data_IF_967042075322
#
_entry.id   IF_967042075322
#
_cell.length_a   1.000
_cell.length_b   1.000
_cell.length_c   1.000
_cell.angle_alpha   90.00
_cell.angle_beta   90.00
_cell.angle_gamma   90.00
#
_symmetry.space_group_name_H-M   'P 1'
#
loop_
_entity.id
_entity.type
_entity.pdbx_description
1 polymer ?
#
# COMPACT_ATOMS: atom_id res chain seq x y z
N UNK A 1 28.39 74.37 10.94
CA UNK A 1 27.09 73.65 10.35
C UNK A 1 25.81 75.05 9.58
N UNK A 2 25.77 74.27 8.50
CA UNK A 2 25.09 75.34 7.96
C UNK A 2 22.90 75.22 8.16
N UNK A 3 22.83 75.71 8.18
CA UNK A 3 20.87 75.51 8.64
C UNK A 3 20.33 74.67 7.96
N UNK A 4 20.69 74.24 6.61
CA UNK A 4 20.18 73.70 5.91
C UNK A 4 20.64 71.96 6.35
N UNK A 5 21.54 72.11 7.35
CA UNK A 5 22.51 70.63 7.37
C UNK A 5 21.53 70.07 9.08
N UNK A 6 20.79 71.35 9.71
CA UNK A 6 20.32 71.20 11.16
C UNK A 6 19.15 70.89 10.69
N UNK A 7 18.18 71.38 9.71
CA UNK A 7 17.02 70.89 9.10
C UNK A 7 16.76 69.34 8.65
N UNK A 8 17.87 68.91 7.86
CA UNK A 8 17.95 67.74 7.05
C UNK A 8 18.31 66.48 8.39
N UNK A 9 18.61 66.93 9.68
CA UNK A 9 18.94 66.27 10.86
C UNK A 9 17.46 65.62 11.47
N UNK A 10 16.94 67.32 11.96
CA UNK A 10 15.12 67.15 12.53
C UNK A 10 14.65 66.29 11.67
N UNK A 11 14.37 66.65 9.93
CA UNK A 11 13.29 65.47 9.05
C UNK A 11 13.44 63.97 9.45
N UNK A 12 15.06 63.86 9.48
CA UNK A 12 15.53 62.31 9.61
C UNK A 12 14.93 61.75 11.13
N UNK A 13 15.11 62.64 11.89
CA UNK A 13 14.48 62.07 13.23
C UNK A 13 13.14 61.93 13.54
N UNK A 14 12.48 62.79 12.74
CA UNK A 14 11.01 62.45 12.96
C UNK A 14 9.99 61.97 11.66
N UNK A 15 10.81 61.54 11.08
CA UNK A 15 10.97 59.96 10.15
C UNK A 15 11.16 58.84 10.45
N UNK A 16 11.86 58.47 11.18
CA UNK A 16 12.43 57.58 12.11
C UNK A 16 11.40 57.33 13.35
N UNK A 17 11.08 58.26 14.15
CA UNK A 17 9.93 58.11 15.08
C UNK A 17 8.55 57.95 14.68
N UNK A 18 8.21 58.30 13.58
CA UNK A 18 6.85 57.65 12.68
C UNK A 18 6.62 56.76 12.77
N UNK A 19 7.72 55.87 12.48
CA UNK A 19 8.21 54.37 11.87
C UNK A 19 7.29 53.52 12.63
N UNK A 20 6.27 52.64 12.96
CA UNK A 20 5.62 51.55 13.29
C UNK A 20 6.37 50.79 13.77
N UNK A 21 7.80 50.63 13.00
CA UNK A 21 8.37 49.19 13.02
C UNK A 21 9.47 49.54 14.00
N UNK A 22 10.09 48.85 15.09
CA UNK A 22 11.56 49.18 15.91
C UNK A 22 12.28 49.56 14.96
N UNK A 23 13.30 50.73 14.67
CA UNK A 23 14.07 51.22 14.09
C UNK A 23 15.14 51.79 15.01
N UNK A 24 16.58 51.48 14.90
CA UNK A 24 17.43 52.64 14.91
C UNK A 24 18.63 53.13 13.95
N UNK A 25 19.30 53.56 14.91
CA UNK A 25 20.76 54.33 13.37
C UNK A 25 21.51 54.17 14.67
N UNK A 26 22.41 53.74 13.55
CA UNK A 26 23.82 53.57 14.05
C UNK A 26 25.52 54.03 13.06
N UNK A 27 25.85 53.91 13.68
CA UNK A 27 27.49 54.25 12.85
C UNK A 27 27.99 52.56 12.39
N UNK A 28 28.97 52.76 11.33
CA UNK A 28 29.68 52.05 11.18
C UNK A 28 30.36 51.02 12.13
N UNK A 29 30.49 51.17 13.34
CA UNK A 29 30.85 50.12 14.10
C UNK A 29 30.05 49.55 15.82
N UNK A 30 28.44 50.31 14.67
CA UNK A 30 27.37 49.67 15.53
C UNK A 30 27.49 50.37 16.72
N UNK A 31 27.40 51.53 16.79
CA UNK A 31 27.38 52.26 17.95
C UNK A 31 25.78 52.93 17.28
N UNK A 32 24.64 52.98 18.42
CA UNK A 32 23.33 53.37 18.64
C UNK A 32 23.77 55.00 18.54
N UNK A 33 23.41 55.61 17.57
CA UNK A 33 23.09 57.33 17.47
C UNK A 33 21.85 57.36 17.97
N UNK A 34 20.85 56.59 17.21
CA UNK A 34 19.38 57.21 17.46
C UNK A 34 18.20 56.17 17.57
N UNK A 35 17.10 55.63 17.92
CA UNK A 35 16.41 54.80 18.20
C UNK A 35 14.73 55.71 18.07
N UNK A 36 13.63 55.05 17.94
CA UNK A 36 12.61 55.22 18.05
C UNK A 36 11.44 54.54 18.93
N UNK A 37 10.48 55.16 19.09
CA UNK A 37 9.57 54.79 20.56
C UNK A 37 9.51 53.26 19.92
N UNK A 38 9.08 52.61 18.95
CA UNK A 38 9.12 51.22 19.29
C UNK A 38 10.18 50.51 19.18
N UNK A 39 11.32 50.64 19.09
CA UNK A 39 12.45 50.37 19.59
C UNK A 39 12.73 49.70 20.97
N UNK A 40 12.67 51.28 21.73
CA UNK A 40 12.52 51.29 23.01
C UNK A 40 11.22 50.24 24.34
N UNK A 41 10.35 49.70 23.36
CA UNK A 41 9.16 48.84 23.57
C UNK A 41 10.07 47.53 23.40
N UNK A 42 10.64 47.47 22.04
CA UNK A 42 11.10 46.23 21.79
C UNK A 42 12.13 45.37 22.78
N UNK A 43 13.15 46.61 23.33
CA UNK A 43 14.18 46.67 24.37
C UNK A 43 13.56 46.07 25.57
N UNK A 44 12.35 47.09 26.04
CA UNK A 44 11.74 46.28 27.42
C UNK A 44 11.16 45.10 27.32
N UNK A 45 10.60 44.53 26.40
CA UNK A 45 9.97 43.28 26.14
C UNK A 45 11.01 42.44 25.87
N UNK A 46 12.63 42.69 25.73
CA UNK A 46 13.45 41.83 25.52
C UNK A 46 14.49 41.75 26.91
N UNK A 47 14.01 42.52 27.61
CA UNK A 47 14.73 42.92 29.10
C UNK A 47 16.09 43.30 28.93
N UNK A 48 16.03 43.81 27.81
CA UNK A 48 17.75 44.60 27.39
C UNK A 48 17.67 46.06 28.02
N UNK A 49 18.63 46.37 28.65
CA UNK A 49 18.98 47.90 29.13
C UNK A 49 19.18 48.53 28.10
N UNK A 50 19.03 49.98 28.21
CA UNK A 50 18.98 51.13 27.07
C UNK A 50 20.46 51.01 27.03
N UNK A 51 21.22 50.96 27.58
CA UNK A 51 22.90 51.47 27.62
C UNK A 51 23.44 50.00 26.84
N UNK A 52 22.87 48.94 26.66
CA UNK A 52 23.56 47.73 25.86
C UNK A 52 22.28 47.49 25.00
N UNK A 53 21.77 48.46 24.14
CA UNK A 53 20.95 48.02 22.91
C UNK A 53 21.81 47.60 21.89
N UNK A 54 22.62 48.04 21.87
CA UNK A 54 23.66 47.29 20.68
C UNK A 54 23.34 45.66 20.56
N UNK A 55 23.45 45.27 21.69
CA UNK A 55 22.81 43.51 22.12
C UNK A 55 22.29 42.78 21.59
N UNK A 56 21.25 43.39 20.56
CA UNK A 56 20.17 43.00 19.73
C UNK A 56 20.53 42.94 18.56
N UNK A 57 21.81 43.69 18.09
CA UNK A 57 22.14 43.44 16.56
C UNK A 57 22.47 41.88 16.15
N UNK A 58 22.36 41.56 15.09
CA UNK A 58 22.75 40.36 14.65
C UNK A 58 24.63 39.78 14.50
N UNK A 59 24.66 39.09 15.46
CA UNK A 59 26.59 38.74 15.12
C UNK A 59 27.14 38.40 13.90
N UNK A 60 28.12 39.12 13.33
CA UNK A 60 28.95 39.24 12.47
C UNK A 60 28.24 40.74 11.55
N UNK A 61 27.28 41.38 11.46
CA UNK A 61 26.60 42.18 11.19
C UNK A 61 27.54 43.60 10.48
N UNK A 62 28.43 43.65 11.26
CA UNK A 62 29.10 44.88 11.38
C UNK A 62 30.26 44.79 10.10
N UNK A 63 30.89 43.66 10.02
CA UNK A 63 31.70 42.81 8.67
C UNK A 63 30.63 43.02 7.55
N UNK A 64 29.54 42.81 7.25
CA UNK A 64 28.80 42.38 6.24
C UNK A 64 28.18 44.40 5.79
N UNK A 65 27.77 45.41 6.96
CA UNK A 65 28.09 46.67 6.75
C UNK A 65 29.15 47.32 6.34
N UNK A 66 30.51 47.09 6.80
CA UNK A 66 31.79 47.50 5.88
C UNK A 66 31.77 46.98 4.64
N UNK A 67 31.30 45.91 4.38
CA UNK A 67 31.22 45.39 3.06
C UNK A 67 30.24 46.46 1.80
N UNK A 68 29.24 46.76 2.84
CA UNK A 68 27.90 47.15 2.36
C UNK A 68 28.35 48.76 1.80
N UNK A 69 29.40 49.88 2.79
CA UNK A 69 29.75 50.68 2.04
C UNK A 69 30.93 50.75 0.73
N UNK A 70 31.65 49.56 1.17
CA UNK A 70 32.59 49.29 0.10
C UNK A 70 32.17 48.60 -1.51
N UNK A 71 30.80 48.37 -1.54
CA UNK A 71 30.27 47.48 -2.55
C UNK A 71 28.77 48.56 -3.07
N UNK A 72 28.18 47.58 -3.99
CA UNK A 72 27.14 48.22 -4.73
C UNK A 72 25.83 48.27 -3.74
N UNK A 73 26.24 47.35 -2.79
CA UNK A 73 24.82 47.03 -2.18
C UNK A 73 23.72 47.69 -1.60
N UNK A 74 22.53 47.69 -2.02
CA UNK A 74 21.86 48.85 -1.34
C UNK A 74 21.05 48.31 -0.13
N UNK A 75 21.02 46.61 0.66
CA UNK A 75 20.23 46.86 1.69
C UNK A 75 20.66 45.04 2.35
N UNK A 76 20.67 44.70 2.75
CA UNK A 76 21.00 43.28 3.68
C UNK A 76 20.07 42.66 4.55
N UNK A 77 19.37 41.59 4.60
CA UNK A 77 19.04 40.94 5.71
C UNK A 77 19.84 40.16 6.52
N UNK A 78 19.19 40.12 8.09
CA UNK A 78 19.91 39.17 8.73
C UNK A 78 18.85 38.42 10.20
N UNK A 79 18.61 37.28 10.31
CA UNK A 79 17.87 37.00 10.91
C UNK A 79 18.27 36.21 12.32
N UNK A 80 18.11 36.71 13.27
CA UNK A 80 18.35 36.20 14.86
C UNK A 80 17.08 35.55 15.61
N UNK A 81 17.58 35.06 16.80
CA UNK A 81 16.43 34.60 17.62
C UNK A 81 17.27 35.09 19.12
N UNK A 82 16.15 35.69 19.66
CA UNK A 82 16.68 36.18 20.67
C UNK A 82 15.56 36.32 22.24
N UNK A 83 15.67 35.61 22.87
CA UNK A 83 14.97 35.66 24.14
C UNK A 83 13.44 34.69 23.49
N UNK A 84 13.80 33.63 22.43
CA UNK A 84 12.31 32.99 22.28
C UNK A 84 11.62 33.84 21.06
N UNK A 85 12.40 34.54 20.55
CA UNK A 85 11.54 35.81 19.23
C UNK A 85 12.62 35.40 18.47
N UNK A 86 11.67 35.47 17.32
CA UNK A 86 12.27 35.69 15.61
C UNK A 86 12.49 37.07 15.01
N UNK A 87 13.74 37.99 15.23
CA UNK A 87 13.56 38.76 14.82
C UNK A 87 14.72 38.71 13.33
N UNK A 88 14.07 39.68 12.11
CA UNK A 88 14.65 39.94 10.89
C UNK A 88 14.57 41.45 10.94
N UNK A 89 16.21 41.95 10.65
CA UNK A 89 17.04 43.03 10.94
C UNK A 89 17.35 43.15 9.69
N UNK A 90 16.60 44.47 8.57
CA UNK A 90 16.93 45.00 7.50
C UNK A 90 17.80 46.29 7.67
N UNK A 91 18.94 46.19 6.99
CA UNK A 91 20.03 47.02 7.34
C UNK A 91 19.97 48.02 5.80
N UNK A 92 20.00 49.21 5.96
CA UNK A 92 19.79 50.53 5.02
C UNK A 92 20.99 50.83 5.08
N UNK A 93 22.28 51.88 4.44
CA UNK A 93 23.11 52.34 3.99
C UNK A 93 22.51 54.19 3.88
N UNK A 94 22.96 55.16 5.11
CA UNK A 94 22.67 56.26 4.70
C UNK A 94 24.29 56.78 4.38
N UNK A 95 24.63 56.94 3.15
CA UNK A 95 25.45 57.22 2.33
C UNK A 95 26.42 58.40 3.11
N UNK A 96 25.69 59.21 3.12
CA UNK A 96 26.24 61.22 3.14
C UNK A 96 26.68 60.97 4.73
N UNK A 97 26.54 60.48 6.13
CA UNK A 97 26.70 60.43 6.83
C UNK A 97 27.21 59.25 7.33
N UNK A 98 27.90 58.63 6.69
CA UNK A 98 28.38 56.68 6.76
C UNK A 98 27.76 56.15 8.27
N UNK A 99 26.14 55.99 7.49
CA UNK A 99 25.94 56.07 9.27
C UNK A 99 24.43 54.63 8.44
N UNK A 100 23.89 54.04 9.55
CA UNK A 100 23.18 52.80 8.79
C UNK A 100 21.64 52.83 9.86
N UNK A 101 20.76 52.36 8.64
CA UNK A 101 19.60 52.55 8.87
C UNK A 101 19.06 50.85 9.27
N UNK A 102 18.96 50.33 10.67
CA UNK A 102 18.07 49.18 10.82
C UNK A 102 17.10 49.13 11.55
N UNK A 103 16.23 48.15 10.53
CA UNK A 103 14.13 48.02 10.87
C UNK A 103 14.28 46.74 11.24
N UNK A 104 13.64 46.69 12.49
CA UNK A 104 13.70 44.99 12.73
C UNK A 104 12.15 44.81 12.85
N UNK A 105 11.90 43.57 12.68
CA UNK A 105 10.40 42.74 12.17
C UNK A 105 10.71 42.13 13.35
N UNK A 106 9.68 41.86 13.93
CA UNK A 106 9.49 40.41 14.83
C UNK A 106 8.56 39.52 13.93
N UNK A 107 8.77 38.24 13.80
CA UNK A 107 8.73 37.58 12.94
C UNK A 107 8.11 36.15 13.96
N UNK A 108 8.06 35.96 14.96
CA UNK A 108 7.93 34.93 16.05
C UNK A 108 6.50 34.81 15.69
N UNK A 109 5.42 35.21 15.60
CA UNK A 109 3.87 34.69 15.16
C UNK A 109 3.85 33.86 14.10
N UNK A 110 4.21 34.84 13.04
CA UNK A 110 4.58 34.01 11.73
C UNK A 110 5.49 32.95 11.34
N UNK A 111 6.27 33.04 12.02
CA UNK A 111 6.98 31.48 12.30
C UNK A 111 6.50 30.11 12.48
N UNK A 112 5.83 30.93 13.98
CA UNK A 112 5.26 29.75 14.97
C UNK A 112 4.27 28.94 13.54
N UNK A 113 3.55 29.89 13.30
CA UNK A 113 1.95 29.64 12.70
C UNK A 113 2.47 28.91 11.27
N UNK A 114 3.28 29.31 10.94
CA UNK A 114 4.00 28.80 9.53
C UNK A 114 4.47 26.59 10.20
N UNK A 115 5.04 26.54 10.88
CA UNK A 115 5.62 25.64 11.72
C UNK A 115 4.70 24.43 12.16
N UNK A 116 3.18 25.66 12.79
CA UNK A 116 2.24 24.72 12.93
C UNK A 116 1.24 24.09 11.76
N UNK A 117 1.19 25.15 11.21
CA UNK A 117 0.20 24.64 9.81
C UNK A 117 1.02 23.52 8.99
N UNK A 118 2.32 23.32 8.89
CA UNK A 118 3.31 22.19 7.97
C UNK A 118 2.93 20.94 9.17
N UNK A 119 2.74 20.96 10.38
CA UNK A 119 2.11 19.87 10.99
C UNK A 119 1.42 19.36 11.42
N UNK A 120 0.48 20.10 11.21
CA UNK A 120 -1.11 19.39 10.98
C UNK A 120 -1.47 19.24 9.52
N UNK A 121 -0.89 19.71 8.55
CA UNK A 121 -1.07 19.44 7.03
C UNK A 121 -0.15 18.24 6.75
N UNK A 122 1.03 17.30 8.20
CA UNK A 122 1.28 16.14 7.67
C UNK A 122 0.41 15.29 8.35
N UNK A 123 -0.22 15.67 9.87
CA UNK A 123 -1.01 14.86 10.16
C UNK A 123 -2.34 14.70 9.42
N UNK A 124 -2.50 15.53 8.80
CA UNK A 124 -4.13 15.90 8.49
C UNK A 124 -3.66 14.58 6.87
N UNK A 125 -2.51 14.47 6.24
CA UNK A 125 -2.21 13.24 4.99
C UNK A 125 -2.03 12.23 5.64
N UNK A 126 -1.31 12.11 7.33
CA UNK A 126 -1.51 10.71 7.78
C UNK A 126 -2.78 10.05 7.53
N UNK A 127 -3.71 10.97 8.61
CA UNK A 127 -4.91 10.83 9.09
C UNK A 127 -6.21 10.35 7.16
N UNK A 128 -5.84 11.17 6.41
CA UNK A 128 -6.37 10.69 5.63
C UNK A 128 -6.14 9.38 4.74
N UNK A 129 -4.67 9.23 4.47
CA UNK A 129 -3.89 7.91 4.40
C UNK A 129 -4.65 6.86 4.59
N UNK A 130 -4.82 6.91 6.34
CA UNK A 130 -5.39 6.39 7.41
C UNK A 130 -6.92 5.49 6.34
N UNK A 131 -7.25 6.83 6.79
CA UNK A 131 -9.21 6.30 6.29
C UNK A 131 -9.05 6.19 5.08
N UNK A 132 -8.58 6.36 4.18
CA UNK A 132 -8.69 5.72 2.54
C UNK A 132 -8.37 4.11 2.72
N UNK A 133 -7.45 3.50 3.12
CA UNK A 133 -6.93 2.49 3.55
C UNK A 133 -8.44 1.81 4.25
N UNK A 134 -9.08 2.33 5.05
CA UNK A 134 -9.67 1.77 6.23
C UNK A 134 -11.15 1.21 5.08
N UNK A 135 -11.73 2.09 4.32
CA UNK A 135 -12.44 2.18 3.16
C UNK A 135 -11.90 1.30 2.26
N UNK A 136 -11.39 1.33 1.75
CA UNK A 136 -11.01 0.15 0.82
C UNK A 136 -11.07 -1.14 1.19
N UNK A 137 -10.55 -1.20 2.72
CA UNK A 137 -10.96 -2.66 2.98
C UNK A 137 -11.82 -3.27 3.76
N UNK A 138 -12.93 -2.16 3.60
CA UNK A 138 -14.64 -2.25 4.02
C UNK A 138 -15.18 -2.41 2.43
N UNK A 139 -15.07 -1.84 1.49
CA UNK A 139 -15.35 -2.03 0.12
C UNK A 139 -14.76 -3.54 -0.50
N UNK A 140 -13.60 -4.23 -0.14
CA UNK A 140 -13.40 -5.24 -0.28
C UNK A 140 -14.40 -6.56 0.65
N UNK A 141 -14.56 -6.04 1.56
CA UNK A 141 -14.89 -6.86 2.75
C UNK A 141 -16.15 -7.16 2.54
N UNK A 142 -17.30 -6.11 1.89
CA UNK A 142 -18.23 -6.25 1.59
C UNK A 142 -18.51 -6.73 -0.10
N UNK A 143 -17.38 -6.57 -0.70
CA UNK A 143 -17.74 -7.48 -1.44
C UNK A 143 -17.54 -9.15 -1.95
N UNK A 144 -16.82 -9.31 -0.62
CA UNK A 144 -16.35 -10.66 -0.49
C UNK A 144 -17.74 -11.29 0.28
N UNK A 145 -18.06 -10.45 1.44
CA UNK A 145 -19.03 -10.69 1.75
C UNK A 145 -20.67 -11.33 1.29
N UNK A 146 -20.91 -9.78 0.33
CA UNK A 146 -21.41 -10.11 -0.69
C UNK A 146 -22.09 -11.24 -1.62
N UNK A 147 -20.69 -11.53 -2.07
CA UNK A 147 -19.90 -13.11 -2.74
C UNK A 147 -20.20 -14.43 -2.15
N UNK A 148 -20.36 -14.28 -0.98
CA UNK A 148 -20.42 -15.01 0.00
C UNK A 148 -21.78 -15.58 0.30
N UNK A 149 -22.56 -14.50 0.20
CA UNK A 149 -24.24 -14.73 0.47
C UNK A 149 -24.49 -15.31 -0.74
N UNK A 150 -24.43 -15.16 -1.96
CA UNK A 150 -24.64 -15.28 -3.16
C UNK A 150 -24.38 -16.80 -3.43
N UNK A 151 -22.95 -16.90 -3.17
CA UNK A 151 -22.56 -18.12 -3.73
C UNK A 151 -23.36 -19.25 -2.68
N UNK A 152 -23.83 -18.71 -1.53
CA UNK A 152 -24.26 -19.83 -0.47
C UNK A 152 -25.96 -20.58 -1.14
N UNK A 153 -26.12 -19.47 -1.64
CA UNK A 153 -27.97 -19.74 -2.07
C UNK A 153 -27.76 -20.28 -3.75
N UNK A 154 -26.92 -19.48 -4.19
CA UNK A 154 -26.34 -20.62 -5.69
C UNK A 154 -25.97 -21.93 -5.70
N UNK A 155 -25.14 -22.20 -4.87
CA UNK A 155 -24.58 -23.95 -4.54
C UNK A 155 -25.47 -24.10 -4.32
N UNK A 156 -26.43 -24.27 -3.73
CA UNK A 156 -27.73 -25.21 -3.30
C UNK A 156 -28.33 -25.14 -4.43
N UNK A 157 -28.72 -24.60 -5.10
CA UNK A 157 -29.66 -24.51 -6.03
C UNK A 157 -28.98 -25.23 -7.41
N UNK A 158 -27.80 -24.84 -7.77
CA UNK A 158 -26.79 -25.86 -8.40
C UNK A 158 -26.64 -27.34 -7.78
N UNK A 159 -26.20 -27.27 -6.63
CA UNK A 159 -26.11 -29.03 -6.32
C UNK A 159 -27.41 -29.83 -6.49
N UNK A 160 -28.65 -29.11 -6.34
CA UNK A 160 -30.12 -29.95 -7.14
C UNK A 160 -30.09 -30.67 -8.25
N UNK A 161 -29.52 -29.72 -9.44
CA UNK A 161 -29.56 -30.35 -10.76
C UNK A 161 -28.37 -31.26 -10.73
N UNK A 162 -27.42 -31.14 -10.68
CA UNK A 162 -25.99 -31.75 -10.44
C UNK A 162 -25.97 -32.64 -9.91
N UNK A 163 -26.44 -33.25 -8.80
CA UNK A 163 -26.77 -34.31 -8.55
C UNK A 163 -27.17 -35.12 -8.97
N UNK A 164 -29.03 -34.73 -9.99
CA UNK A 164 -30.02 -35.49 -10.18
C UNK A 164 -28.99 -35.64 -11.56
N UNK A 165 -27.99 -35.15 -12.29
CA UNK A 165 -27.50 -35.59 -13.50
C UNK A 165 -26.48 -37.03 -13.09
N UNK A 166 -25.72 -36.19 -11.96
CA UNK A 166 -24.89 -37.71 -11.59
C UNK A 166 -25.60 -38.37 -11.28
N UNK A 167 -26.83 -38.77 -10.44
CA UNK A 167 -27.52 -40.01 -10.35
C UNK A 167 -28.02 -40.44 -11.77
N UNK A 168 -28.51 -39.87 -12.66
CA UNK A 168 -28.89 -40.18 -13.83
C UNK A 168 -27.66 -41.36 -14.75
N UNK A 169 -26.36 -40.43 -14.87
CA UNK A 169 -25.37 -40.96 -15.11
C UNK A 169 -24.89 -42.01 -14.58
N UNK A 170 -25.09 -42.62 -13.11
CA UNK A 170 -24.44 -43.18 -12.11
C UNK A 170 -25.75 -44.85 -13.30
N UNK A 171 -27.01 -44.89 -13.53
CA UNK A 171 -28.03 -45.53 -14.06
C UNK A 171 -27.12 -45.81 -15.19
N UNK A 172 -27.05 -45.03 -15.94
CA UNK A 172 -26.30 -45.49 -17.48
C UNK A 172 -25.06 -45.93 -17.65
N UNK A 173 -23.85 -45.61 -16.79
CA UNK A 173 -22.82 -46.29 -16.44
C UNK A 173 -23.30 -48.26 -16.17
N UNK A 174 -23.89 -48.29 -14.99
CA UNK A 174 -24.76 -49.79 -15.18
C UNK A 174 -25.60 -50.29 -15.89
N UNK A 175 -26.40 -49.11 -16.86
CA UNK A 175 -27.16 -50.31 -17.84
C UNK A 175 -25.83 -50.63 -19.18
N UNK A 176 -24.91 -49.70 -19.25
CA UNK A 176 -24.11 -49.78 -20.33
C UNK A 176 -23.16 -51.22 -20.12
N UNK A 177 -23.06 -50.94 -18.86
CA UNK A 177 -21.94 -52.27 -18.32
C UNK A 177 -22.70 -53.64 -18.26
N UNK A 178 -23.96 -53.75 -18.00
CA UNK A 178 -25.17 -54.86 -17.69
C UNK A 178 -25.42 -55.26 -19.50
N UNK A 179 -25.01 -54.18 -20.46
CA UNK A 179 -25.47 -54.56 -22.00
C UNK A 179 -24.13 -54.78 -22.71
N UNK A 180 -23.05 -54.85 -22.02
CA UNK A 180 -21.77 -55.32 -22.79
C UNK A 180 -21.61 -56.74 -21.79
N UNK A 181 -21.60 -56.84 -20.33
CA UNK A 181 -21.90 -58.40 -19.96
C UNK A 181 -22.65 -59.05 -20.71
N UNK A 182 -23.95 -58.54 -21.53
CA UNK A 182 -25.23 -59.31 -22.84
C UNK A 182 -24.20 -59.62 -23.97
N UNK A 183 -23.42 -58.26 -24.26
CA UNK A 183 -22.70 -58.64 -25.38
C UNK A 183 -21.86 -59.52 -25.29
N UNK A 184 -21.09 -59.98 -24.52
CA UNK A 184 -19.66 -60.50 -24.17
C UNK A 184 -19.99 -62.07 -23.41
N UNK A 185 -21.33 -62.26 -23.73
CA UNK A 185 -21.74 -63.69 -22.99
C UNK A 185 -21.60 -64.61 -24.28
N UNK A 186 -21.82 -66.01 -24.14
CA UNK A 186 -21.26 -66.94 -25.05
C UNK A 186 -22.96 -67.31 -25.61
N UNK A 187 -24.33 -66.80 -25.56
CA UNK A 187 -25.44 -66.61 -25.90
C UNK A 187 -25.99 -65.46 -26.78
N UNK A 188 -24.96 -64.11 -26.98
CA UNK A 188 -24.82 -63.62 -27.69
C UNK A 188 -24.89 -64.14 -29.13
N UNK A 189 -25.63 -64.53 -30.39
CA UNK A 189 -24.91 -64.10 -31.52
C UNK A 189 -23.52 -63.42 -32.22
N UNK A 190 -22.77 -64.09 -32.63
CA UNK A 190 -21.44 -63.76 -33.00
C UNK A 190 -21.74 -62.43 -34.10
N UNK A 191 -22.75 -62.43 -34.73
CA UNK A 191 -23.04 -61.20 -35.62
C UNK A 191 -23.41 -60.26 -34.91
N UNK A 192 -23.69 -60.30 -34.29
CA UNK A 192 -24.16 -58.97 -33.37
C UNK A 192 -23.09 -58.59 -32.32
N UNK A 193 -22.39 -59.65 -31.67
CA UNK A 193 -20.93 -59.26 -31.08
C UNK A 193 -19.71 -58.62 -31.54
N UNK A 194 -19.79 -58.92 -33.13
CA UNK A 194 -18.59 -58.33 -33.71
C UNK A 194 -18.85 -57.45 -34.76
N UNK A 195 -20.67 -57.34 -34.69
CA UNK A 195 -20.91 -56.30 -35.35
C UNK A 195 -20.67 -54.67 -35.49
N UNK A 196 -19.80 -54.10 -36.37
CA UNK A 196 -18.77 -52.74 -36.03
C UNK A 196 -19.65 -51.65 -35.65
N UNK A 197 -20.82 -51.52 -36.36
CA UNK A 197 -21.92 -50.30 -35.32
C UNK A 197 -22.24 -50.66 -34.22
N UNK A 198 -22.50 -51.84 -33.17
CA UNK A 198 -22.43 -52.17 -31.96
C UNK A 198 -21.69 -51.54 -31.32
N UNK A 199 -20.02 -52.72 -31.40
CA UNK A 199 -18.96 -51.81 -31.13
C UNK A 199 -18.75 -50.34 -31.01
N UNK A 200 -18.55 -50.04 -32.24
CA UNK A 200 -18.67 -48.43 -31.88
C UNK A 200 -19.56 -47.65 -31.09
N UNK A 201 -21.28 -48.36 -31.04
CA UNK A 201 -22.02 -47.78 -30.16
C UNK A 201 -21.72 -47.48 -28.37
N UNK A 202 -21.49 -48.93 -28.26
CA UNK A 202 -21.36 -49.15 -26.66
C UNK A 202 -19.98 -48.17 -26.26
N UNK A 203 -18.64 -48.31 -27.29
CA UNK A 203 -17.97 -47.60 -27.22
C UNK A 203 -17.95 -45.92 -26.97
N UNK A 204 -19.10 -45.38 -27.91
CA UNK A 204 -19.13 -43.56 -27.49
C UNK A 204 -20.34 -43.62 -26.46
N UNK A 205 -20.91 -44.82 -25.86
CA UNK A 205 -21.98 -44.42 -24.78
C UNK A 205 -20.59 -44.65 -23.43
N UNK A 206 -20.29 -45.77 -23.69
CA UNK A 206 -18.77 -45.67 -22.36
C UNK A 206 -17.81 -43.84 -22.28
N UNK A 207 -17.91 -43.39 -23.61
CA UNK A 207 -16.90 -42.19 -23.32
C UNK A 207 -17.82 -40.92 -23.08
N UNK A 208 -18.88 -41.65 -23.81
CA UNK A 208 -20.13 -40.11 -22.94
C UNK A 208 -20.59 -39.88 -21.67
N UNK A 209 -20.80 -41.59 -21.05
CA UNK A 209 -20.75 -41.30 -19.75
C UNK A 209 -19.47 -41.04 -18.96
N UNK A 210 -17.94 -41.09 -19.19
CA UNK A 210 -17.55 -40.97 -18.43
C UNK A 210 -17.06 -39.44 -18.55
N UNK A 211 -17.15 -39.25 -19.97
CA UNK A 211 -17.01 -37.10 -20.28
C UNK A 211 -18.28 -36.47 -18.96
N UNK A 212 -19.41 -37.29 -18.68
CA UNK A 212 -20.30 -36.24 -17.75
C UNK A 212 -20.17 -36.41 -16.77
N UNK A 213 -19.28 -38.01 -16.16
CA UNK A 213 -18.95 -37.74 -14.74
C UNK A 213 -18.57 -36.86 -14.42
N UNK A 214 -17.18 -37.11 -15.28
CA UNK A 214 -15.75 -36.19 -15.37
C UNK A 214 -15.84 -34.23 -14.84
N UNK A 215 -17.34 -33.96 -16.00
CA UNK A 215 -18.11 -32.75 -15.43
C UNK A 215 -18.82 -32.44 -14.47
N UNK A 216 -19.64 -33.67 -14.26
CA UNK A 216 -20.09 -33.67 -12.82
C UNK A 216 -19.41 -33.40 -11.73
N UNK A 217 -18.51 -33.84 -11.30
CA UNK A 217 -17.37 -34.15 -10.13
C UNK A 217 -16.89 -32.49 -10.39
N UNK A 218 -16.59 -32.27 -11.63
CA UNK A 218 -15.98 -30.63 -11.63
C UNK A 218 -16.58 -29.68 -11.22
N UNK A 219 -18.47 -29.90 -11.61
CA UNK A 219 -19.27 -28.90 -11.09
C UNK A 219 -19.29 -28.04 -9.34
N UNK A 220 -19.44 -29.92 -8.88
CA UNK A 220 -19.55 -29.93 -8.09
C UNK A 220 -18.16 -28.98 -6.86
N UNK A 221 -16.98 -29.72 -7.23
CA UNK A 221 -15.48 -29.16 -6.68
C UNK A 221 -15.60 -27.49 -7.04
N UNK A 222 -16.40 -26.97 -8.05
CA UNK A 222 -16.35 -25.98 -8.29
C UNK A 222 -17.32 -24.97 -6.61
N UNK A 223 -18.44 -25.93 -7.03
CA UNK A 223 -19.36 -25.30 -5.71
C UNK A 223 -18.92 -25.55 -4.51
N UNK A 224 -18.01 -26.56 -4.41
CA UNK A 224 -17.44 -26.73 -2.84
C UNK A 224 -16.25 -25.65 -3.03
N UNK A 225 -15.78 -25.12 -3.52
CA UNK A 225 -14.34 -24.27 -3.29
C UNK A 225 -15.21 -22.87 -3.42
N UNK A 226 -16.20 -22.73 -3.85
CA UNK A 226 -16.85 -21.75 -4.03
C UNK A 226 -17.51 -21.42 -2.57
N UNK A 227 -18.37 -22.29 -1.80
CA UNK A 227 -18.82 -21.84 -0.89
C UNK A 227 -17.57 -21.84 0.67
N UNK A 228 -16.17 -22.75 0.45
CA UNK A 228 -15.60 -22.41 1.27
C UNK A 228 -14.79 -21.61 1.08
N UNK A 229 -14.62 -20.33 0.02
CA UNK A 229 -14.05 -19.51 -0.28
C UNK A 229 -15.54 -18.09 0.35
N UNK A 230 -16.54 -18.98 0.58
CA UNK A 230 -17.86 -17.74 0.75
C UNK A 230 -18.08 -17.84 2.05
N UNK A 231 -18.17 -18.76 3.23
CA UNK A 231 -18.33 -18.74 4.23
C UNK A 231 -17.49 -17.91 5.25
N UNK A 232 -17.32 -16.07 4.80
CA UNK A 232 -17.07 -14.94 5.47
C UNK A 232 -17.55 -14.74 6.51
N UNK A 233 -18.42 -15.68 6.92
CA UNK A 233 -19.18 -15.11 8.49
C UNK A 233 -18.29 -15.84 9.85
N UNK A 234 -17.35 -16.66 9.49
CA UNK A 234 -16.78 -17.41 11.30
C UNK A 234 -15.45 -16.51 10.66
N UNK A 235 -15.65 -15.71 11.72
CA UNK A 235 -14.57 -14.72 12.36
C UNK A 235 -13.84 -15.99 13.25
N UNK A 236 -13.90 -17.40 13.17
CA UNK A 236 -13.43 -18.52 14.16
C UNK A 236 -12.03 -18.65 13.51
N UNK A 237 -11.00 -19.03 14.85
CA UNK A 237 -9.75 -19.82 14.24
C UNK A 237 -10.43 -21.04 14.71
N UNK A 238 -9.41 -21.88 13.49
CA UNK A 238 -9.19 -23.13 12.96
C UNK A 238 -7.93 -23.58 13.04
N UNK A 239 -8.37 -25.35 13.03
CA UNK A 239 -7.56 -25.78 12.86
C UNK A 239 -7.86 -26.35 11.13
N UNK A 240 -6.84 -26.19 10.14
CA UNK A 240 -6.95 -26.86 8.79
C UNK A 240 -6.30 -26.81 8.26
N UNK A 241 -6.09 -27.83 7.16
CA UNK A 241 -5.27 -28.41 6.01
C UNK A 241 -5.21 -27.28 4.84
N UNK A 242 -3.72 -26.63 5.11
CA UNK A 242 -3.43 -25.30 4.24
C UNK A 242 -3.67 -25.64 3.03
N UNK A 243 -3.69 -26.93 2.27
CA UNK A 243 -3.02 -27.11 1.24
C UNK A 243 -5.36 -27.33 0.52
N UNK A 244 -5.76 -27.75 1.21
CA UNK A 244 -7.37 -27.29 0.84
C UNK A 244 -7.93 -25.79 0.44
N UNK A 245 -7.29 -24.73 1.44
CA UNK A 245 -7.56 -23.26 0.75
C UNK A 245 -7.17 -23.77 -0.53
N UNK A 246 -5.51 -23.50 -0.86
CA UNK A 246 -4.84 -23.13 -1.90
C UNK A 246 -5.58 -24.35 -3.12
N UNK A 247 -5.90 -25.34 -2.83
CA UNK A 247 -6.67 -26.05 -3.90
C UNK A 247 -8.05 -24.93 -4.43
N UNK A 248 -9.01 -25.32 -3.78
CA UNK A 248 -9.73 -24.46 -3.41
C UNK A 248 -9.75 -22.47 -4.64
N UNK A 249 -8.91 -21.93 -3.88
CA UNK A 249 -8.55 -20.51 -4.84
C UNK A 249 -7.45 -21.12 -6.34
N UNK A 250 -7.16 -21.83 -6.55
CA UNK A 250 -6.69 -22.84 -7.96
C UNK A 250 -7.71 -23.20 -8.57
N UNK A 251 -8.91 -23.55 -8.40
CA UNK A 251 -9.69 -23.70 -8.67
C UNK A 251 -10.74 -22.51 -9.42
N UNK A 252 -10.67 -21.34 -8.59
CA UNK A 252 -11.47 -20.68 -8.46
C UNK A 252 -10.47 -19.48 -9.74
N UNK A 253 -9.27 -19.58 -9.31
CA UNK A 253 -8.46 -18.92 -10.55
C UNK A 253 -8.14 -19.30 -11.96
N UNK A 254 -8.86 -20.87 -11.89
CA UNK A 254 -8.74 -21.44 -13.36
C UNK A 254 -8.58 -21.19 -14.36
N UNK A 255 -10.20 -20.17 -14.84
CA UNK A 255 -10.23 -20.02 -15.68
C UNK A 255 -9.22 -18.67 -16.59
N UNK A 256 -8.58 -18.21 -16.11
CA UNK A 256 -6.86 -17.34 -15.86
C UNK A 256 -6.21 -17.82 -16.59
N UNK A 257 -5.81 -19.42 -15.57
CA UNK A 257 -4.40 -20.37 -16.01
C UNK A 257 -5.11 -20.82 -17.14
N UNK A 258 -6.18 -21.42 -17.58
CA UNK A 258 -6.54 -22.65 -18.29
C UNK A 258 -5.58 -22.05 -19.79
N UNK A 259 -5.21 -23.30 -20.71
CA UNK A 259 -4.64 -23.04 -21.76
C UNK A 259 -3.21 -21.95 -22.02
N UNK A 260 -2.71 -21.61 -20.80
CA UNK A 260 -1.77 -20.69 -20.74
C UNK A 260 -0.43 -21.03 -20.01
N UNK A 261 -1.02 -21.73 -18.73
CA UNK A 261 -0.06 -21.97 -17.36
C UNK A 261 -0.40 -22.95 -16.62
N UNK A 262 0.84 -23.56 -17.37
CA UNK A 262 1.49 -24.78 -16.34
C UNK A 262 1.35 -24.90 -14.67
N UNK A 263 0.72 -25.43 -14.25
CA UNK A 263 0.24 -25.50 -12.69
C UNK A 263 1.17 -26.53 -11.92
N UNK A 264 2.54 -26.25 -11.46
CA UNK A 264 3.54 -26.94 -10.96
C UNK A 264 2.67 -27.24 -8.98
N UNK A 265 2.64 -28.28 -8.72
CA UNK A 265 1.86 -28.62 -7.02
C UNK A 265 3.65 -29.37 -6.40
N UNK A 266 4.10 -28.94 -5.59
CA UNK A 266 5.26 -29.47 -4.84
C UNK A 266 5.05 -29.65 -3.58
N UNK A 267 3.93 -30.25 -2.67
CA UNK A 267 3.47 -30.14 -1.72
C UNK A 267 4.30 -31.04 -0.52
N UNK A 268 4.57 -30.46 0.61
CA UNK A 268 5.13 -31.19 1.93
C UNK A 268 4.37 -31.83 2.31
N UNK A 269 4.42 -32.84 3.46
CA UNK A 269 3.34 -33.02 4.32
C UNK A 269 3.46 -31.75 5.21
N UNK A 270 2.28 -31.72 5.83
CA UNK A 270 2.12 -30.55 6.69
C UNK A 270 1.05 -30.71 7.72
N UNK A 271 1.51 -30.66 8.78
CA UNK A 271 0.98 -30.37 10.04
C UNK A 271 -0.40 -29.33 9.64
N UNK A 272 -2.01 -29.62 10.38
CA UNK A 272 -2.68 -28.11 10.40
C UNK A 272 -2.67 -27.70 11.32
N UNK A 273 -2.92 -26.04 10.89
CA UNK A 273 -2.01 -25.00 11.60
C UNK A 273 -3.51 -24.60 12.03
N UNK A 274 -3.52 -23.90 12.89
CA UNK A 274 -4.16 -22.66 13.09
C UNK A 274 -4.26 -21.47 12.98
N UNK A 275 -5.74 -21.11 12.13
CA UNK A 275 -5.81 -19.58 11.33
C UNK A 275 -7.29 -19.46 11.27
N UNK A 276 -7.22 -17.62 10.60
CA UNK A 276 -8.65 -17.35 10.00
C UNK A 276 -8.85 -17.95 8.77
N UNK A 277 -9.22 -19.26 8.22
CA UNK A 277 -9.25 -19.82 6.82
C UNK A 277 -9.58 -19.14 5.80
N UNK A 278 -10.46 -18.34 6.00
CA UNK A 278 -10.97 -17.17 4.89
C UNK A 278 -10.31 -15.98 4.75
N UNK A 279 -9.38 -15.45 5.54
CA UNK A 279 -8.29 -14.86 5.40
C UNK A 279 -6.96 -15.33 4.80
N UNK A 280 -6.61 -16.86 4.91
CA UNK A 280 -5.57 -16.98 4.07
C UNK A 280 -5.78 -17.36 3.20
N UNK A 281 -7.04 -18.11 2.65
CA UNK A 281 -7.68 -18.08 1.05
C UNK A 281 -7.64 -16.81 0.46
N UNK A 282 -7.73 -15.39 1.26
CA UNK A 282 -8.01 -14.33 0.51
C UNK A 282 -5.97 -14.03 -0.05
N UNK A 283 -5.71 -14.52 0.82
CA UNK A 283 -4.37 -14.09 0.42
C UNK A 283 -3.84 -15.14 -0.39
N UNK A 284 -4.17 -16.79 -0.35
CA UNK A 284 -3.55 -17.15 -1.84
C UNK A 284 -4.22 -16.75 -2.92
N UNK A 285 -5.66 -16.43 -3.17
CA UNK A 285 -6.08 -15.52 -3.99
C UNK A 285 -5.38 -14.89 -4.98
N UNK A 286 -5.51 -13.94 -3.92
CA UNK A 286 -4.65 -12.33 -4.08
C UNK A 286 -3.27 -12.64 -4.83
N UNK A 287 -2.21 -13.60 -4.40
CA UNK A 287 -1.17 -13.77 -4.66
C UNK A 287 -1.55 -14.84 -6.21
N UNK A 288 -2.22 -15.76 -6.42
CA UNK A 288 -2.37 -16.47 -7.65
C UNK A 288 -3.10 -15.63 -8.62
N UNK A 289 -3.68 -14.40 -8.30
CA UNK A 289 -4.19 -13.52 -9.86
C UNK A 289 -3.34 -13.15 -9.53
N UNK A 290 -2.36 -12.31 -8.77
CA UNK A 290 -1.28 -11.22 -9.24
C UNK A 290 -0.77 -12.75 -10.31
N UNK A 291 0.04 -13.34 -9.84
CA UNK A 291 0.95 -14.59 -10.56
C UNK A 291 0.57 -14.75 -12.31
N UNK A 292 -1.03 -14.97 -12.29
CA UNK A 292 -1.82 -14.96 -13.31
C UNK A 292 -1.57 -13.82 -14.10
N UNK A 293 -1.57 -12.68 -13.78
CA UNK A 293 -1.38 -11.63 -14.64
C UNK A 293 -0.16 -11.26 -14.73
N UNK A 294 1.17 -11.25 -13.77
CA UNK A 294 2.32 -11.16 -13.93
C UNK A 294 3.22 -11.92 -15.31
N UNK A 295 2.12 -13.20 -16.22
CA UNK A 295 2.55 -13.75 -17.08
C UNK A 295 1.96 -13.73 -18.21
N UNK A 296 2.57 -13.16 -19.29
CA UNK A 296 1.36 -12.51 -20.57
C UNK A 296 1.39 -13.13 -21.46
N UNK A 297 2.11 -14.26 -21.50
CA UNK A 297 1.78 -15.81 -22.43
C UNK A 297 1.78 -16.96 -21.53
N UNK A 298 2.43 -18.03 -22.46
CA UNK A 298 2.65 -18.65 -22.06
C UNK A 298 3.56 -18.90 -20.75
N UNK A 299 3.38 -19.96 -19.44
CA UNK A 299 4.59 -19.74 -18.19
C UNK A 299 4.07 -21.07 -17.32
N UNK A 300 4.65 -20.85 -16.13
CA UNK A 300 4.19 -21.61 -14.78
C UNK A 300 4.72 -20.96 -14.05
N UNK A 301 3.24 -21.83 -13.04
CA UNK A 301 2.94 -21.34 -11.89
C UNK A 301 3.54 -22.36 -10.86
N UNK A 302 4.60 -22.34 -9.66
CA UNK A 302 5.05 -23.41 -8.53
C UNK A 302 4.25 -22.89 -7.45
N UNK A 303 3.67 -23.97 -7.05
CA UNK A 303 3.27 -23.53 -5.12
C UNK A 303 3.95 -24.66 -4.71
N UNK A 304 5.08 -24.49 -4.25
CA UNK A 304 5.46 -25.04 -3.08
C UNK A 304 5.39 -25.03 -1.73
N UNK A 305 5.27 -25.96 -0.27
CA UNK A 305 4.64 -25.90 0.84
C UNK A 305 5.73 -27.25 1.43
N UNK A 306 6.44 -26.51 2.74
CA UNK A 306 7.34 -27.09 3.38
C UNK A 306 7.30 -27.17 4.87
N UNK A 307 6.86 -28.09 5.65
CA UNK A 307 6.98 -28.20 7.07
C UNK A 307 7.62 -27.60 7.84
N UNK A 308 8.55 -26.17 8.35
CA UNK A 308 9.88 -25.81 8.99
C UNK A 308 9.80 -26.69 10.78
N UNK A 309 8.66 -27.08 11.08
CA UNK A 309 8.69 -27.44 12.59
C UNK A 309 7.13 -26.68 13.50
N UNK A 310 7.77 -25.72 14.14
CA UNK A 310 6.99 -24.78 14.63
C UNK A 310 6.20 -23.96 14.04
N UNK A 311 6.30 -23.66 12.39
CA UNK A 311 6.18 -22.69 11.27
C UNK A 311 5.89 -24.00 9.98
N UNK A 312 4.88 -23.51 9.33
CA UNK A 312 5.01 -23.78 8.08
C UNK A 312 5.21 -22.64 6.79
N UNK A 313 5.90 -23.06 5.65
CA UNK A 313 6.10 -21.95 4.22
C UNK A 313 5.42 -22.80 3.46
N UNK A 314 4.74 -21.46 2.94
CA UNK A 314 4.18 -21.56 1.56
C UNK A 314 4.62 -20.88 0.30
N UNK A 315 5.25 -21.59 -0.97
CA UNK A 315 6.09 -20.36 -1.79
C UNK A 315 5.21 -20.20 -2.53
N UNK A 316 5.15 -19.04 -3.72
CA UNK A 316 3.85 -19.52 -5.04
C UNK A 316 5.14 -18.13 -5.80
N UNK A 317 5.44 -19.42 -6.98
CA UNK A 317 7.00 -18.88 -7.48
C UNK A 317 6.04 -18.70 -8.88
N UNK A 318 5.92 -17.68 -9.88
CA UNK A 318 5.27 -17.44 -11.64
C UNK A 318 6.62 -17.39 -11.88
N UNK A 319 6.58 -17.75 -13.67
CA UNK A 319 7.37 -16.99 -14.62
C UNK A 319 7.13 -15.86 -15.51
N UNK A 320 6.85 -14.63 -14.22
CA UNK A 320 6.41 -14.14 -15.22
C UNK A 320 7.17 -12.73 -15.23
N UNK A 321 6.49 -11.39 -15.79
CA UNK A 321 7.50 -9.98 -16.11
C UNK A 321 8.44 -9.92 -14.58
N UNK A 322 8.42 -10.61 -13.66
CA UNK A 322 8.81 -9.58 -12.77
C UNK A 322 8.73 -8.66 -12.07
N UNK A 323 9.69 -8.31 -11.08
CA UNK A 323 9.40 -6.68 -10.50
C UNK A 323 10.61 -6.00 -10.13
N UNK A 324 10.68 -5.14 -10.82
CA UNK A 324 12.16 -3.54 -10.10
C UNK A 324 12.37 -3.87 -9.57
N UNK A 325 13.30 -3.43 -9.28
CA UNK A 325 14.28 -3.10 -7.77
C UNK A 325 13.75 -2.16 -6.97
N UNK A 326 13.58 -1.08 -7.43
CA UNK A 326 12.45 0.12 -7.28
C UNK A 326 11.51 0.07 -6.22
N UNK A 327 10.48 -0.93 -7.26
CA UNK A 327 9.21 -1.20 -6.49
C UNK A 327 9.24 -2.36 -5.46
N UNK A 328 10.11 -3.46 -5.43
CA UNK A 328 10.35 -4.38 -4.14
C UNK A 328 10.00 -3.92 -2.92
N UNK A 329 10.05 -2.02 -2.38
CA UNK A 329 9.76 -1.80 -1.13
C UNK A 329 8.39 -1.01 -0.95
N UNK A 330 7.74 -0.79 -1.92
CA UNK A 330 6.91 -0.27 -2.21
C UNK A 330 5.41 -1.12 -2.64
N UNK A 331 5.58 -2.69 -2.88
CA UNK A 331 4.64 -3.72 -3.30
C UNK A 331 3.61 -3.46 -2.40
N UNK A 332 3.76 -3.80 -0.96
CA UNK A 332 3.12 -4.20 0.19
C UNK A 332 2.82 -3.03 0.63
N UNK A 333 2.95 -1.62 0.12
CA UNK A 333 2.24 -0.04 0.46
C UNK A 333 1.16 0.15 -0.28
N UNK A 334 -0.29 0.05 0.52
CA UNK A 334 -1.37 0.37 0.13
C UNK A 334 -1.44 1.08 -1.07
N UNK A 335 -2.59 0.90 -2.00
CA UNK A 335 -2.87 2.04 -3.52
C UNK A 335 -2.08 1.73 -4.12
N UNK A 336 -0.48 0.87 -4.32
CA UNK A 336 0.54 0.59 -5.22
C UNK A 336 0.48 -0.29 -5.88
N UNK A 337 0.39 0.00 -7.39
CA UNK A 337 0.35 -0.67 -8.38
C UNK A 337 0.86 -0.10 -9.81
N UNK A 338 1.34 -0.93 -10.52
CA UNK A 338 2.20 -0.97 -11.98
C UNK A 338 1.24 -1.11 -13.25
N UNK A 339 -0.70 -1.87 -12.69
CA UNK A 339 -1.37 -1.77 -13.39
C UNK A 339 -1.87 -0.22 -13.68
N UNK A 340 -2.20 -0.20 -15.14
CA UNK A 340 -3.14 1.24 -15.41
C UNK A 340 -4.52 1.39 -14.39
N UNK A 341 -4.58 2.66 -14.73
CA UNK A 341 -5.96 3.45 -14.17
C UNK A 341 -7.26 2.25 -14.34
N UNK A 342 -7.65 1.96 -13.25
CA UNK A 342 -8.91 0.88 -13.23
C UNK A 342 -9.06 -0.52 -13.18
N UNK A 343 -7.37 -0.85 -13.56
CA UNK A 343 -7.31 -2.65 -13.85
C UNK A 343 -6.33 -2.97 -12.01
N UNK A 344 -6.29 -2.40 -11.80
CA UNK A 344 -5.36 -2.85 -10.11
C UNK A 344 -5.78 -1.64 -8.87
N UNK A 345 -6.69 -1.78 -8.01
CA UNK A 345 -6.84 -1.72 -7.15
C UNK A 345 -5.38 -1.33 -5.95
N UNK A 346 -4.26 -1.41 -6.14
CA UNK A 346 -3.05 -1.49 -5.63
C UNK A 346 -3.03 -2.03 -4.27
N UNK A 347 -4.36 -2.75 -3.61
CA UNK A 347 -4.88 -3.14 -2.33
C UNK A 347 -4.04 -4.89 -1.81
N UNK A 348 -4.22 -5.51 -3.19
CA UNK A 348 -4.29 -6.93 -2.47
C UNK A 348 -3.08 -7.19 -1.83
N UNK A 349 -1.93 -7.00 -2.64
CA UNK A 349 -0.64 -7.30 -1.61
C UNK A 349 -0.26 -6.63 -0.71
N UNK A 350 -1.09 -5.46 0.14
CA UNK A 350 -1.16 -4.72 1.32
C UNK A 350 -2.14 -5.55 2.01
N UNK A 351 -3.35 -6.61 1.43
CA UNK A 351 -4.18 -7.09 2.11
C UNK A 351 -3.30 -8.19 2.60
N UNK A 352 -2.64 -8.54 2.06
CA UNK A 352 -1.74 -10.04 1.97
C UNK A 352 -0.70 -9.98 3.44
N UNK A 353 -0.30 -8.38 3.33
CA UNK A 353 0.54 -8.65 4.33
C UNK A 353 0.29 -8.51 5.51
N UNK A 354 -1.08 -7.52 6.00
CA UNK A 354 -2.13 -7.10 7.14
C UNK A 354 -1.96 -8.67 7.56
N UNK A 355 -2.94 -9.92 6.99
CA UNK A 355 -3.54 -11.23 7.24
C UNK A 355 -2.48 -11.73 7.30
N UNK A 356 -1.10 -11.69 6.93
CA UNK A 356 -0.45 -12.68 7.70
C UNK A 356 -0.01 -11.94 8.20
N UNK A 357 0.58 -10.93 9.16
CA UNK A 357 0.61 -10.35 9.88
C UNK A 357 -0.06 -10.48 11.17
N UNK A 358 -1.41 -10.28 11.22
CA UNK A 358 -2.47 -10.78 11.87
C UNK A 358 -2.67 -12.28 12.27
N UNK A 359 -1.96 -13.05 11.42
CA UNK A 359 -1.59 -14.45 11.85
C UNK A 359 0.08 -14.87 12.68
N UNK A 360 0.50 -13.53 12.99
CA UNK A 360 1.57 -13.83 13.74
C UNK A 360 3.04 -14.25 12.81
N UNK A 361 2.59 -14.32 11.23
CA UNK A 361 3.60 -14.97 10.29
C UNK A 361 4.15 -13.61 9.23
N UNK A 362 4.72 -13.93 8.18
CA UNK A 362 5.78 -13.51 7.41
C UNK A 362 5.82 -13.72 6.01
N UNK A 363 6.19 -12.58 5.65
CA UNK A 363 5.77 -12.64 3.26
C UNK A 363 6.69 -12.02 3.35
N UNK A 364 7.75 -12.76 2.45
CA UNK A 364 8.78 -12.38 1.85
C UNK A 364 8.63 -12.54 0.23
N UNK A 365 9.23 -11.46 -0.16
CA UNK A 365 8.97 -11.68 -1.83
C UNK A 365 10.58 -11.13 -2.28
N UNK A 366 10.81 -12.47 -3.79
CA UNK A 366 12.20 -12.66 -4.27
C UNK A 366 11.72 -12.40 -5.94
N UNK A 367 12.24 -11.22 -6.51
CA UNK A 367 11.71 -11.23 -7.88
C UNK A 367 12.88 -10.61 -9.13
N UNK A 368 13.09 -11.09 -10.42
CA UNK A 368 13.70 -10.61 -11.09
C UNK A 368 12.81 -10.19 -12.19
N UNK A 369 13.54 -9.41 -12.77
CA UNK A 369 12.91 -8.67 -13.94
C UNK A 369 12.96 -9.66 -15.76
N UNK A 370 11.90 -10.34 -15.92
CA UNK A 370 12.53 -11.33 -17.36
C UNK A 370 12.09 -12.82 -16.38
N UNK A 371 12.14 -12.77 -15.51
CA UNK A 371 12.47 -14.12 -14.61
C UNK A 371 11.48 -14.30 -13.93
N UNK A 372 10.82 -13.75 -13.25
CA UNK A 372 9.63 -13.97 -12.53
C UNK A 372 9.39 -13.29 -11.21
N UNK A 373 8.57 -14.12 -10.24
CA UNK A 373 8.39 -13.46 -8.98
C UNK A 373 7.99 -15.18 -8.07
N UNK A 374 8.99 -14.85 -6.94
CA UNK A 374 8.66 -15.64 -5.30
C UNK A 374 8.10 -15.00 -4.44
N UNK A 375 7.00 -15.28 -4.17
CA UNK A 375 6.17 -14.54 -2.77
C UNK A 375 6.35 -16.21 -1.73
N UNK A 376 7.24 -15.81 -0.66
CA UNK A 376 7.08 -17.06 0.41
C UNK A 376 6.65 -16.37 1.65
N UNK A 377 5.29 -16.97 2.37
CA UNK A 377 4.61 -16.90 3.22
C UNK A 377 5.12 -18.33 4.50
N UNK A 378 5.34 -17.63 5.86
CA UNK A 378 5.61 -18.59 6.66
C UNK A 378 4.75 -18.39 7.73
N UNK A 379 3.94 -19.03 8.19
CA UNK A 379 3.12 -19.01 9.37
C UNK A 379 3.18 -20.39 10.43
N UNK A 380 2.82 -19.77 11.62
CA UNK A 380 2.60 -20.48 12.65
C UNK A 380 1.88 -21.68 13.11
N UNK A 381 2.00 -22.93 13.37
CA UNK A 381 1.34 -23.67 13.19
C UNK A 381 0.49 -23.64 14.51
N UNK A 382 1.03 -22.91 14.97
CA UNK A 382 -0.06 -22.56 16.57
C UNK A 382 -0.21 -21.03 16.49
N UNK A 383 -1.27 -20.32 17.16
CA UNK A 383 -1.38 -18.56 17.50
C UNK A 383 -1.43 -18.74 18.70
N UNK A 384 -0.63 -18.81 19.37
CA UNK A 384 -0.56 -18.89 20.69
C UNK A 384 -0.51 -17.75 21.40
N UNK A 385 -2.12 -17.48 22.15
CA UNK A 385 -2.19 -16.54 22.73
C UNK A 385 -0.84 -15.79 23.92
N UNK A 386 -0.41 -14.93 23.79
CA UNK A 386 0.84 -14.68 24.81
C UNK A 386 -0.62 -13.46 25.78
#
# INVERSE_FOLDING_TARGET
MTESSRNASEDLAELVEACPFPVIQCDVQGRVLLTNTAFMNLLEILNIPRDEASRILPEGCIAQVEAMFHGKTRSFDLKRELDGRFLEFTFAPIRSKKQILVTIYDRTEQRYTALWMNNYARELEEVNRRMQQAQAHLVQSEKMASLGQLVAGIAHEINTPVGSINSNNDILIRSVSKMREFFDCEQCPVEVRENPDVVKLMRVLEEINHNNRIACDRIINIIRSLRNFARLDEAERRRVNIHEGLDSSLILVHHQLKNRIEIVKDYGDLPEIECFPNQLNQVFMNLLVNAAQAIPGRGTLTIKTSDLGAEVQVKISDTGVGIPRENMRKIFDPGFTTKGIGVGTGLGLSICYKIIQDHRGRIAVESEVGRGTTFTITLPVSISAS
#
